data_IF_036919298757
#
_entry.id   IF_036919298757
#
_cell.length_a   1.000
_cell.length_b   1.000
_cell.length_c   1.000
_cell.angle_alpha   90.00
_cell.angle_beta   90.00
_cell.angle_gamma   90.00
#
_symmetry.space_group_name_H-M   'P 1'
#
loop_
_entity.id
_entity.type
_entity.pdbx_description
1 polymer ?
#
# COMPACT_ATOMS: atom_id res chain seq x y z
N UNK A 1 14.72 25.68 15.48
CA UNK A 1 14.61 25.84 13.66
C UNK A 1 14.00 25.31 13.30
N UNK A 2 12.42 26.03 13.20
CA UNK A 2 11.23 25.63 13.29
C UNK A 2 11.05 24.98 11.62
N UNK A 3 10.16 23.74 11.98
CA UNK A 3 9.81 22.48 10.63
C UNK A 3 9.05 23.55 9.88
N UNK A 4 9.43 24.35 8.66
CA UNK A 4 8.83 24.50 7.53
C UNK A 4 7.87 23.79 6.90
N UNK A 5 6.59 24.11 7.15
CA UNK A 5 5.51 23.34 6.34
C UNK A 5 6.34 23.09 4.92
N UNK A 6 6.36 21.65 4.49
CA UNK A 6 6.51 21.74 2.93
C UNK A 6 5.25 22.09 2.12
N UNK A 7 4.55 22.38 2.32
CA UNK A 7 3.25 22.76 1.31
C UNK A 7 2.86 24.22 2.25
N UNK A 8 3.62 25.36 2.24
CA UNK A 8 3.03 26.37 2.05
C UNK A 8 2.67 27.12 1.18
N UNK A 9 1.71 28.13 0.71
CA UNK A 9 1.37 28.60 -0.37
C UNK A 9 2.77 29.18 -1.14
N UNK A 10 3.51 29.91 -0.91
CA UNK A 10 4.27 30.86 -1.43
C UNK A 10 5.43 29.32 -2.18
N UNK A 11 5.78 28.39 -0.82
CA UNK A 11 6.79 27.12 -1.74
C UNK A 11 5.65 26.06 -3.22
N UNK A 12 4.51 26.55 -2.72
CA UNK A 12 3.52 25.85 -3.74
C UNK A 12 3.89 26.01 -4.86
N UNK A 13 3.78 27.47 -4.90
CA UNK A 13 3.35 28.52 -6.03
C UNK A 13 4.43 28.28 -6.54
N UNK A 14 5.59 28.39 -6.17
CA UNK A 14 6.80 29.15 -6.78
C UNK A 14 7.29 27.46 -7.87
N UNK A 15 7.38 26.36 -6.63
CA UNK A 15 7.76 25.09 -7.25
C UNK A 15 6.73 25.28 -8.69
N UNK A 16 5.53 24.86 -7.89
CA UNK A 16 4.62 24.96 -9.17
C UNK A 16 4.83 25.56 -10.57
N UNK A 17 5.02 26.99 -10.46
CA UNK A 17 5.68 27.49 -11.76
C UNK A 17 6.52 26.82 -12.79
N UNK A 18 7.18 26.23 -12.07
CA UNK A 18 8.56 25.44 -12.58
C UNK A 18 8.46 24.06 -12.97
N UNK A 19 6.97 24.00 -12.71
CA UNK A 19 7.04 21.99 -12.39
C UNK A 19 6.59 21.88 -13.66
N UNK A 20 7.35 21.15 -14.34
CA UNK A 20 6.15 19.98 -15.92
C UNK A 20 5.68 19.04 -15.67
N UNK A 21 5.45 18.59 -14.13
CA UNK A 21 4.13 17.78 -13.92
C UNK A 21 4.44 17.67 -12.49
N UNK A 22 2.98 16.27 -12.17
CA UNK A 22 2.77 16.53 -10.51
C UNK A 22 4.70 15.11 -10.02
N UNK A 23 4.85 14.79 -10.85
CA UNK A 23 5.73 13.98 -10.45
C UNK A 23 7.44 14.74 -10.38
N UNK A 24 7.43 15.49 -10.96
CA UNK A 24 8.55 17.04 -11.11
C UNK A 24 8.76 18.02 -10.09
N UNK A 25 6.99 18.19 -9.55
CA UNK A 25 6.59 19.20 -8.48
C UNK A 25 6.92 18.59 -6.97
N UNK A 26 7.00 17.16 -7.21
CA UNK A 26 6.72 15.97 -5.89
C UNK A 26 8.48 16.12 -5.24
N UNK A 27 9.55 15.94 -6.44
CA UNK A 27 10.74 16.25 -6.54
C UNK A 27 11.74 17.09 -6.39
N UNK A 28 10.69 18.38 -6.75
CA UNK A 28 11.29 19.56 -6.64
C UNK A 28 11.12 19.78 -4.71
N UNK A 29 10.05 19.58 -4.25
CA UNK A 29 10.10 19.63 -2.84
C UNK A 29 10.63 18.33 -1.95
N UNK A 30 11.01 17.89 -2.50
CA UNK A 30 11.67 16.86 -1.67
C UNK A 30 11.23 15.99 -0.95
N UNK A 31 9.75 15.83 -1.90
CA UNK A 31 8.61 14.83 -0.97
C UNK A 31 9.13 13.54 -2.11
N UNK A 32 9.13 11.99 -1.19
CA UNK A 32 9.22 10.65 -1.75
C UNK A 32 7.61 10.76 -2.80
N UNK A 33 8.04 9.94 -3.89
CA UNK A 33 6.68 9.87 -4.75
C UNK A 33 5.67 8.47 -4.14
N UNK A 34 4.45 9.44 -4.04
CA UNK A 34 3.54 8.30 -3.42
C UNK A 34 2.28 8.72 -3.83
N UNK A 35 1.07 7.38 -4.26
CA UNK A 35 -0.36 8.35 -4.58
C UNK A 35 -0.40 8.64 -3.94
N UNK A 36 -0.68 8.25 -2.38
CA UNK A 36 -1.12 9.07 -0.96
C UNK A 36 -0.86 10.25 -1.25
N UNK A 37 0.64 10.46 -1.16
CA UNK A 37 0.99 12.18 -1.34
C UNK A 37 0.59 13.36 -1.91
N UNK A 38 1.02 12.20 -3.08
CA UNK A 38 0.44 13.26 -4.51
C UNK A 38 -1.30 13.47 -4.27
N UNK A 39 -2.19 12.72 -3.69
CA UNK A 39 -3.73 13.35 -3.54
C UNK A 39 -3.28 14.66 -2.55
N UNK A 40 -2.59 14.59 -1.39
CA UNK A 40 -2.43 15.35 -0.25
C UNK A 40 -2.29 17.05 -1.13
N UNK A 41 -1.02 16.54 -1.82
CA UNK A 41 -1.07 17.91 -2.76
C UNK A 41 -1.24 18.05 -3.70
N UNK A 42 -2.14 17.60 -4.69
CA UNK A 42 -3.86 17.84 -4.87
C UNK A 42 -4.54 18.69 -4.54
N UNK A 43 -4.77 18.26 -3.70
CA UNK A 43 -5.85 19.03 -2.41
C UNK A 43 -5.04 20.27 -2.02
N UNK A 44 -4.18 20.25 -1.84
CA UNK A 44 -3.19 21.67 -1.48
C UNK A 44 -3.30 22.59 -2.63
N UNK A 45 -2.98 22.42 -3.44
CA UNK A 45 -2.98 22.87 -4.81
C UNK A 45 -3.94 23.62 -5.10
N UNK A 46 -5.02 22.74 -5.11
CA UNK A 46 -6.25 22.80 -5.34
C UNK A 46 -7.08 24.50 -4.30
N UNK A 47 -7.25 24.17 -3.06
CA UNK A 47 -7.04 24.58 -1.58
C UNK A 47 -6.32 26.29 -2.18
N UNK A 48 -4.98 26.18 -2.36
CA UNK A 48 -4.38 27.45 -2.89
C UNK A 48 -4.48 28.37 -4.30
N UNK A 49 -5.41 27.72 -5.22
CA UNK A 49 -6.10 27.87 -6.04
C UNK A 49 -4.68 28.60 -7.01
N UNK A 50 -4.13 27.43 -6.75
CA UNK A 50 -2.09 27.13 -7.78
C UNK A 50 -2.61 27.02 -9.21
N UNK A 51 -2.20 27.54 -10.12
CA UNK A 51 -2.09 27.28 -11.72
C UNK A 51 -1.52 25.78 -12.05
N UNK A 52 -2.15 24.89 -12.27
CA UNK A 52 -0.92 23.94 -13.23
C UNK A 52 -1.46 23.18 -14.39
N UNK A 53 -2.48 23.83 -14.73
CA UNK A 53 -2.83 24.07 -16.24
C UNK A 53 -1.36 23.47 -17.42
N UNK A 54 -0.43 24.13 -16.85
CA UNK A 54 0.54 23.70 -17.87
C UNK A 54 1.65 22.60 -17.50
N UNK A 55 1.13 21.56 -16.68
CA UNK A 55 1.61 20.59 -15.99
C UNK A 55 1.21 19.53 -16.93
N UNK A 56 2.11 19.16 -18.02
CA UNK A 56 2.22 18.17 -18.68
C UNK A 56 1.64 16.84 -18.20
N UNK A 57 0.30 16.75 -18.34
CA UNK A 57 -0.02 15.06 -18.65
C UNK A 57 0.64 14.42 -18.83
N UNK A 58 1.53 13.20 -18.06
CA UNK A 58 1.88 12.34 -19.27
C UNK A 58 0.74 11.68 -19.79
N UNK A 59 0.21 11.79 -20.88
CA UNK A 59 -0.66 11.30 -21.93
C UNK A 59 0.13 9.54 -21.37
N UNK A 60 -0.99 9.08 -20.47
CA UNK A 60 -1.37 7.65 -20.12
C UNK A 60 -0.50 6.85 -21.55
N UNK A 61 0.47 6.70 -21.41
CA UNK A 61 1.32 6.47 -22.82
C UNK A 61 0.72 5.66 -23.81
N UNK A 62 -0.12 6.65 -24.71
CA UNK A 62 -1.07 6.46 -25.85
C UNK A 62 -0.79 5.31 -26.69
N UNK A 63 -0.60 4.12 -25.90
CA UNK A 63 -0.43 2.80 -27.11
C UNK A 63 -1.67 2.66 -28.20
N UNK A 64 -2.83 3.35 -27.90
CA UNK A 64 -3.51 3.49 -29.07
C UNK A 64 -4.69 4.54 -29.32
N UNK A 65 -3.85 5.56 -30.07
CA UNK A 65 -5.47 6.73 -30.41
C UNK A 65 -6.95 6.22 -30.10
N UNK A 66 -7.49 7.72 -30.06
CA UNK A 66 -8.90 7.37 -29.83
C UNK A 66 -9.41 6.69 -31.33
N UNK A 67 -8.89 7.39 -32.79
CA UNK A 67 -9.17 6.61 -33.85
C UNK A 67 -9.04 5.18 -34.12
N UNK A 68 -7.88 4.74 -33.02
CA UNK A 68 -7.40 3.31 -33.59
C UNK A 68 -8.64 2.78 -32.85
N UNK A 69 -8.81 2.98 -31.90
CA UNK A 69 -10.29 2.16 -31.24
C UNK A 69 -11.51 2.41 -31.53
N UNK A 70 -12.15 3.91 -32.20
CA UNK A 70 -13.03 3.63 -33.14
C UNK A 70 -12.84 2.83 -33.96
N UNK A 71 -11.76 2.88 -35.09
CA UNK A 71 -11.99 2.07 -36.16
C UNK A 71 -11.62 0.06 -35.58
N UNK A 72 -11.28 -0.08 -34.81
CA UNK A 72 -11.29 -1.43 -34.05
C UNK A 72 -12.41 -1.82 -33.43
N UNK A 73 -12.98 -1.04 -32.60
CA UNK A 73 -14.92 -0.93 -32.29
C UNK A 73 -15.64 -1.09 -33.59
N UNK A 74 -15.63 -0.38 -34.99
CA UNK A 74 -16.67 -0.29 -35.84
C UNK A 74 -16.84 -1.85 -36.81
N UNK A 75 -14.95 -2.19 -36.47
CA UNK A 75 -15.32 -3.51 -36.84
C UNK A 75 -15.06 -5.11 -36.22
N UNK A 76 -15.17 -4.80 -34.78
CA UNK A 76 -15.08 -5.74 -33.90
C UNK A 76 -16.87 -6.22 -32.90
N UNK A 77 -17.20 -7.14 -32.78
CA UNK A 77 -18.36 -7.44 -31.80
C UNK A 77 -18.00 -7.86 -30.13
N UNK A 78 -16.67 -7.52 -29.82
CA UNK A 78 -16.39 -8.28 -28.13
C UNK A 78 -15.17 -6.79 -28.29
N UNK A 79 -14.49 -6.49 -26.68
CA UNK A 79 -13.63 -5.99 -26.29
C UNK A 79 -12.16 -6.72 -26.53
N UNK A 80 -12.60 -8.34 -26.78
CA UNK A 80 -11.58 -9.01 -27.10
C UNK A 80 -10.49 -9.14 -28.09
N UNK A 81 -11.58 -9.08 -29.18
CA UNK A 81 -11.23 -8.38 -30.51
C UNK A 81 -10.35 -7.42 -31.04
N UNK A 82 -11.60 -5.89 -30.01
CA UNK A 82 -10.81 -4.92 -30.02
C UNK A 82 -9.47 -4.60 -29.32
N UNK A 83 -9.19 -5.66 -28.22
CA UNK A 83 -7.54 -5.67 -27.82
C UNK A 83 -6.76 -6.15 -29.01
N UNK A 84 -7.12 -7.36 -29.46
CA UNK A 84 -6.31 -8.29 -30.38
C UNK A 84 -5.96 -7.47 -31.89
N UNK A 85 -7.15 -6.72 -32.18
CA UNK A 85 -6.85 -5.62 -33.52
C UNK A 85 -5.63 -4.44 -33.02
N UNK A 86 -5.98 -4.21 -31.76
CA UNK A 86 -4.89 -3.27 -31.09
C UNK A 86 -3.32 -3.84 -31.06
N UNK A 87 -3.34 -5.21 -30.95
CA UNK A 87 -1.65 -5.67 -30.73
C UNK A 87 -1.56 -6.00 -29.35
N UNK A 88 -2.97 -6.11 -28.12
CA UNK A 88 -2.35 -5.93 -27.16
C UNK A 88 -2.93 -7.39 -26.59
N UNK A 89 -2.78 -8.05 -25.70
CA UNK A 89 -2.98 -8.95 -24.75
C UNK A 89 -4.14 -8.81 -23.98
N UNK A 90 -5.33 -9.53 -24.45
CA UNK A 90 -6.40 -9.52 -24.22
C UNK A 90 -7.04 -9.44 -22.59
N UNK A 91 -5.72 -8.90 -21.39
CA UNK A 91 -6.10 -9.50 -20.22
C UNK A 91 -6.79 -8.33 -19.51
N UNK A 92 -7.47 -8.79 -18.41
CA UNK A 92 -8.85 -8.05 -17.86
C UNK A 92 -8.78 -6.54 -17.30
N UNK A 93 -7.54 -6.29 -17.02
CA UNK A 93 -6.69 -4.67 -16.55
C UNK A 93 -7.38 -4.11 -18.04
N UNK A 94 -6.35 -4.63 -19.50
CA UNK A 94 -6.70 -3.90 -20.59
C UNK A 94 -7.86 -4.11 -20.96
N UNK A 95 -8.70 -5.00 -20.99
CA UNK A 95 -10.18 -4.91 -21.44
C UNK A 95 -11.24 -3.70 -20.56
N UNK A 96 -10.76 -3.89 -19.56
CA UNK A 96 -11.56 -2.66 -18.29
C UNK A 96 -11.19 -0.96 -18.67
N UNK A 97 -9.81 -0.71 -19.25
CA UNK A 97 -9.19 0.17 -20.22
C UNK A 97 -9.65 0.66 -20.88
N UNK A 98 -9.75 -0.42 -21.90
CA UNK A 98 -10.62 -0.14 -23.38
C UNK A 98 -11.90 0.02 -23.36
N UNK A 99 -12.74 -0.76 -21.90
CA UNK A 99 -14.08 -0.23 -21.97
C UNK A 99 -14.20 1.07 -21.31
N UNK A 100 -13.71 1.29 -20.49
CA UNK A 100 -13.65 2.98 -19.84
C UNK A 100 -13.29 4.08 -21.45
N UNK A 101 -12.16 3.86 -22.02
CA UNK A 101 -11.68 4.74 -22.80
C UNK A 101 -13.04 5.06 -24.22
N UNK A 102 -13.45 3.99 -24.44
CA UNK A 102 -14.59 3.64 -25.35
C UNK A 102 -15.88 4.98 -24.78
N UNK A 103 -16.15 4.73 -23.51
CA UNK A 103 -17.44 5.44 -23.12
C UNK A 103 -16.87 6.49 -23.42
N UNK A 104 -15.50 6.80 -22.32
CA UNK A 104 -14.66 8.38 -22.34
C UNK A 104 -15.03 9.28 -23.84
N UNK A 105 -14.87 8.58 -24.99
CA UNK A 105 -14.78 9.28 -26.02
C UNK A 105 -16.06 8.73 -26.77
N UNK A 106 -17.55 8.29 -26.12
CA UNK A 106 -18.05 8.50 -26.95
C UNK A 106 -18.84 7.60 -28.41
N UNK A 107 -17.76 6.10 -28.26
CA UNK A 107 -17.75 5.60 -28.93
C UNK A 107 -18.39 4.52 -29.15
N UNK A 108 -20.05 4.66 -30.71
CA UNK A 108 -20.67 3.61 -30.58
C UNK A 108 -20.58 2.06 -30.66
N UNK A 109 -21.32 1.97 -29.64
CA UNK A 109 -20.46 0.41 -29.55
C UNK A 109 -22.11 -0.23 -29.64
N UNK A 110 -23.11 -0.40 -30.44
CA UNK A 110 -24.17 -0.74 -30.80
C UNK A 110 -23.59 -1.93 -30.83
N UNK A 111 -23.10 -2.49 -31.77
CA UNK A 111 -22.33 -3.88 -32.19
C UNK A 111 -22.13 -5.07 -31.45
N UNK A 112 -21.97 -4.35 -30.01
CA UNK A 112 -20.77 -5.29 -28.92
C UNK A 112 -22.27 -5.45 -27.47
N UNK A 113 -22.71 -7.08 -28.32
CA UNK A 113 -23.74 -7.28 -27.30
C UNK A 113 -23.44 -7.50 -25.99
N UNK A 114 -22.07 -7.65 -25.84
CA UNK A 114 -21.83 -7.86 -24.10
C UNK A 114 -21.14 -6.17 -23.69
N UNK A 115 -21.19 -5.38 -24.09
CA UNK A 115 -20.69 -3.50 -23.44
C UNK A 115 -22.13 -3.05 -23.18
N UNK A 116 -23.06 -3.24 -23.93
CA UNK A 116 -24.41 -2.49 -23.48
C UNK A 116 -25.15 -3.49 -22.64
N UNK A 117 -25.04 -4.54 -22.39
CA UNK A 117 -25.72 -5.19 -21.20
C UNK A 117 -25.77 -4.38 -19.66
N UNK A 118 -26.39 -3.79 -19.41
CA UNK A 118 -26.87 -3.46 -18.15
C UNK A 118 -27.54 -4.54 -17.57
N UNK A 119 -26.69 -5.26 -16.71
CA UNK A 119 -26.62 -6.21 -15.58
C UNK A 119 -27.40 -7.55 -15.91
N UNK A 120 -27.07 -8.42 -16.29
CA UNK A 120 -27.66 -9.81 -16.77
C UNK A 120 -28.94 -9.68 -16.71
N UNK A 121 -29.73 -9.70 -17.61
CA UNK A 121 -31.30 -9.72 -17.68
C UNK A 121 -31.47 -11.06 -17.51
N UNK A 122 -32.18 -11.21 -16.11
CA UNK A 122 -32.56 -12.86 -15.79
C UNK A 122 -34.13 -12.73 -15.85
N UNK A 123 -34.31 -13.81 -16.62
CA UNK A 123 -35.72 -14.41 -16.84
C UNK A 123 -36.89 -14.47 -15.90
N UNK A 124 -36.79 -13.43 -14.76
CA UNK A 124 -37.86 -13.57 -13.79
C UNK A 124 -38.95 -12.44 -13.69
N UNK A 125 -40.32 -12.76 -13.66
CA UNK A 125 -41.10 -11.41 -14.04
C UNK A 125 -41.09 -11.02 -11.91
N UNK A 126 -41.31 -9.98 -12.14
CA UNK A 126 -41.68 -9.13 -10.62
C UNK A 126 -42.72 -9.76 -10.18
N UNK A 127 -43.34 -10.73 -10.47
CA UNK A 127 -44.22 -11.58 -9.03
C UNK A 127 -43.40 -12.73 -8.81
N UNK A 128 -42.37 -13.45 -9.63
CA UNK A 128 -41.83 -14.43 -9.82
C UNK A 128 -40.24 -13.91 -8.44
N UNK A 129 -40.11 -12.20 -8.49
CA UNK A 129 -39.36 -11.75 -7.86
C UNK A 129 -39.52 -11.32 -6.36
N UNK A 130 -40.75 -11.09 -6.19
CA UNK A 130 -41.75 -10.67 -4.81
C UNK A 130 -42.03 -11.87 -4.36
N UNK A 131 -42.40 -13.24 -4.83
CA UNK A 131 -42.73 -14.38 -4.11
C UNK A 131 -41.23 -15.07 -3.41
N UNK A 132 -40.13 -14.67 -4.12
CA UNK A 132 -38.75 -15.21 -3.63
C UNK A 132 -38.48 -14.24 -3.08
N UNK A 133 -38.65 -12.42 -2.67
CA UNK A 133 -38.10 -11.74 -2.07
C UNK A 133 -38.49 -12.77 -0.54
N UNK A 134 -39.94 -12.64 -0.14
CA UNK A 134 -41.48 -12.57 0.70
C UNK A 134 -40.57 -14.04 1.35
N UNK A 135 -40.05 -15.10 0.53
CA UNK A 135 -39.59 -16.58 1.19
C UNK A 135 -38.73 -16.19 1.62
N UNK A 136 -37.74 -15.18 1.56
CA UNK A 136 -36.18 -15.16 1.68
C UNK A 136 -35.67 -14.08 2.71
N UNK A 137 -34.65 -14.60 3.24
CA UNK A 137 -34.00 -13.26 3.57
C UNK A 137 -32.80 -12.78 3.32
N UNK A 138 -32.25 -12.90 2.26
CA UNK A 138 -31.40 -12.55 2.20
C UNK A 138 -31.11 -12.85 0.61
N UNK A 139 -30.52 -11.86 -0.63
CA UNK A 139 -30.60 -11.93 -2.07
C UNK A 139 -29.63 -13.43 -2.53
N UNK A 140 -28.75 -13.74 -1.60
CA UNK A 140 -27.95 -14.56 -1.35
C UNK A 140 -28.74 -16.17 -1.72
N UNK A 141 -30.03 -16.16 -0.32
CA UNK A 141 -30.68 -17.46 -0.21
C UNK A 141 -32.02 -17.27 -1.66
N UNK A 142 -32.05 -15.69 -2.09
CA UNK A 142 -33.14 -15.61 -3.12
C UNK A 142 -32.39 -16.37 -4.21
N UNK A 143 -30.98 -16.23 -4.86
CA UNK A 143 -30.26 -16.67 -5.76
C UNK A 143 -30.79 -17.85 -5.74
N UNK A 144 -30.05 -18.86 -4.86
CA UNK A 144 -30.69 -20.06 -4.37
C UNK A 144 -31.62 -20.86 -4.69
N UNK A 145 -32.90 -19.57 -4.51
CA UNK A 145 -34.15 -20.24 -4.39
C UNK A 145 -34.96 -20.06 -6.32
N UNK A 146 -34.28 -19.20 -6.82
CA UNK A 146 -34.15 -18.59 -8.20
C UNK A 146 -33.46 -19.52 -8.85
N UNK A 147 -32.83 -20.72 -8.64
CA UNK A 147 -31.51 -21.24 -9.57
C UNK A 147 -30.66 -20.97 -10.34
N UNK A 148 -30.58 -19.75 -9.85
CA UNK A 148 -29.66 -18.80 -10.31
C UNK A 148 -28.30 -19.28 -9.52
N UNK A 149 -27.33 -18.73 -9.99
CA UNK A 149 -25.85 -19.06 -9.75
C UNK A 149 -25.19 -18.15 -8.30
N UNK A 150 -24.83 -18.39 -7.23
CA UNK A 150 -24.33 -17.80 -5.91
C UNK A 150 -23.05 -17.11 -6.54
N UNK A 151 -23.34 -16.28 -7.31
CA UNK A 151 -21.71 -15.41 -7.81
C UNK A 151 -22.04 -13.71 -7.97
N UNK A 152 -21.03 -13.15 -7.83
CA UNK A 152 -21.13 -11.34 -7.66
C UNK A 152 -22.28 -10.93 -8.78
N UNK A 153 -21.66 -12.02 -9.70
CA UNK A 153 -23.09 -11.01 -11.30
C UNK A 153 -24.46 -11.26 -10.90
N UNK A 154 -24.48 -12.55 -10.79
CA UNK A 154 -25.96 -12.76 -10.38
C UNK A 154 -26.82 -11.97 -9.54
N UNK A 155 -26.20 -11.63 -8.29
CA UNK A 155 -26.75 -11.05 -6.93
C UNK A 155 -26.61 -9.80 -7.70
N UNK A 156 -26.15 -9.22 -7.95
CA UNK A 156 -25.62 -7.64 -8.63
C UNK A 156 -27.10 -7.34 -9.71
N UNK A 157 -27.23 -8.35 -10.70
CA UNK A 157 -28.53 -8.86 -11.36
C UNK A 157 -30.01 -8.28 -10.63
N UNK A 158 -30.39 -9.22 -9.84
CA UNK A 158 -31.53 -9.64 -8.88
C UNK A 158 -31.18 -8.17 -8.06
N UNK A 159 -30.30 -7.78 -7.75
CA UNK A 159 -30.34 -6.20 -7.06
C UNK A 159 -30.55 -4.99 -8.03
N UNK A 160 -30.47 -4.79 -8.76
CA UNK A 160 -30.92 -4.24 -9.84
C UNK A 160 -32.20 -4.52 -10.68
N UNK A 161 -32.75 -5.41 -10.72
CA UNK A 161 -34.42 -5.99 -10.81
C UNK A 161 -35.10 -5.24 -9.98
N UNK A 162 -34.68 -5.71 -8.52
CA UNK A 162 -35.57 -5.55 -6.92
C UNK A 162 -35.55 -4.05 -6.90
N UNK A 163 -34.82 -3.47 -7.34
CA UNK A 163 -34.73 -1.53 -6.90
C UNK A 163 -35.50 -1.12 -8.19
N UNK A 164 -35.37 -1.53 -9.82
CA UNK A 164 -35.95 -1.23 -10.91
C UNK A 164 -37.32 -1.08 -10.69
N UNK A 165 -38.10 -2.32 -9.72
CA UNK A 165 -39.07 -2.49 -9.59
C UNK A 165 -39.83 -2.15 -8.83
N UNK A 166 -39.32 -1.85 -7.72
CA UNK A 166 -39.40 -1.07 -6.48
C UNK A 166 -40.12 -2.42 -5.61
N UNK A 167 -39.42 -3.27 -5.36
CA UNK A 167 -39.68 -4.55 -4.49
C UNK A 167 -39.21 -4.23 -3.49
N UNK A 168 -39.84 -4.55 -2.03
CA UNK A 168 -39.25 -4.07 -0.40
C UNK A 168 -38.69 -5.39 -0.25
N UNK A 169 -37.44 -5.53 -0.13
CA UNK A 169 -37.01 -6.10 0.98
C UNK A 169 -36.03 -5.44 2.02
N UNK A 170 -36.91 -4.63 2.85
CA UNK A 170 -36.61 -4.42 4.07
C UNK A 170 -36.29 -5.20 4.83
N UNK A 171 -36.90 -6.76 4.99
CA UNK A 171 -36.18 -7.74 5.94
C UNK A 171 -35.34 -8.21 5.98
N UNK A 172 -34.45 -8.09 4.91
CA UNK A 172 -33.12 -9.23 4.83
C UNK A 172 -32.27 -8.62 5.81
N UNK A 173 -31.74 -9.60 5.92
CA UNK A 173 -30.85 -9.68 7.33
C UNK A 173 -29.40 -8.90 7.08
N UNK A 174 -29.00 -8.27 5.76
CA UNK A 174 -27.88 -8.06 5.22
C UNK A 174 -27.73 -6.82 4.66
N UNK A 175 -29.30 -5.95 4.93
CA UNK A 175 -29.26 -4.67 4.08
C UNK A 175 -28.29 -3.74 5.03
N UNK A 176 -27.54 -2.83 4.01
CA UNK A 176 -26.32 -2.63 3.99
C UNK A 176 -27.10 -1.08 4.52
N UNK A 177 -27.20 -1.03 6.01
CA UNK A 177 -28.18 0.32 6.81
C UNK A 177 -27.47 1.34 6.06
N UNK A 178 -27.65 2.17 5.38
CA UNK A 178 -27.59 3.41 4.33
C UNK A 178 -26.83 4.54 5.38
N UNK A 179 -25.96 5.41 5.04
CA UNK A 179 -25.68 6.37 5.72
C UNK A 179 -26.58 7.73 5.12
N UNK A 180 -27.60 8.11 5.87
CA UNK A 180 -28.73 9.32 5.90
C UNK A 180 -27.36 10.14 5.77
N UNK A 181 -27.50 11.17 4.87
CA UNK A 181 -26.85 12.91 4.79
C UNK A 181 -27.29 13.50 5.89
N UNK A 182 -28.51 13.47 6.29
CA UNK A 182 -29.29 14.38 7.22
C UNK A 182 -28.07 14.23 8.81
N UNK A 183 -28.22 12.62 8.82
CA UNK A 183 -27.86 12.27 9.90
C UNK A 183 -26.43 12.12 9.83
N UNK A 184 -25.82 12.13 8.88
CA UNK A 184 -23.90 11.89 8.91
C UNK A 184 -23.66 13.64 9.11
N UNK A 185 -24.25 14.35 8.60
CA UNK A 185 -24.19 15.92 8.89
C UNK A 185 -24.27 16.06 10.47
N UNK A 186 -25.26 16.03 11.00
CA UNK A 186 -25.27 16.15 11.99
C UNK A 186 -24.07 15.16 13.17
N UNK A 187 -23.95 14.12 13.04
CA UNK A 187 -23.08 13.40 13.73
C UNK A 187 -21.88 14.05 13.49
N UNK A 188 -21.68 14.64 12.28
CA UNK A 188 -19.98 14.98 11.90
C UNK A 188 -19.83 16.28 13.07
N UNK A 189 -20.85 17.35 12.60
CA UNK A 189 -20.43 18.42 13.73
C UNK A 189 -20.60 17.94 15.40
N UNK A 190 -21.12 17.02 15.98
CA UNK A 190 -21.44 16.68 17.02
C UNK A 190 -19.76 15.77 17.40
N UNK A 191 -19.67 15.53 16.83
CA UNK A 191 -18.05 13.97 17.30
C UNK A 191 -17.13 14.91 17.06
N UNK A 192 -16.23 14.29 17.86
CA UNK A 192 -14.91 14.25 18.23
C UNK A 192 -13.90 13.42 17.60
N UNK A 193 -14.05 12.46 16.80
CA UNK A 193 -13.64 11.12 16.16
C UNK A 193 -14.78 10.49 15.01
N UNK A 194 -14.20 10.26 14.28
CA UNK A 194 -14.98 8.75 13.02
C UNK A 194 -15.61 7.63 14.12
N UNK A 195 -14.87 7.38 15.50
CA UNK A 195 -15.70 6.45 16.07
C UNK A 195 -16.92 7.02 16.61
N UNK A 196 -16.77 8.20 17.27
CA UNK A 196 -18.17 8.46 17.66
C UNK A 196 -19.21 9.02 16.64
N UNK A 197 -18.98 9.47 15.29
CA UNK A 197 -19.75 9.65 14.06
C UNK A 197 -20.39 8.13 13.74
N UNK A 198 -19.35 7.08 13.95
CA UNK A 198 -20.49 5.43 13.85
C UNK A 198 -20.97 5.54 15.04
N UNK A 199 -21.09 5.99 16.77
CA UNK A 199 -21.76 5.70 17.33
C UNK A 199 -23.25 6.36 17.28
N UNK A 200 -22.83 7.54 17.19
CA UNK A 200 -24.05 8.42 17.01
C UNK A 200 -25.28 7.91 15.64
N UNK A 201 -24.38 7.14 14.60
CA UNK A 201 -25.42 6.90 13.68
C UNK A 201 -25.41 5.27 13.73
N UNK A 202 -25.50 4.94 15.04
CA UNK A 202 -25.90 3.49 15.38
C UNK A 202 -25.45 2.45 14.79
N UNK A 203 -23.84 2.63 14.07
CA UNK A 203 -23.08 1.77 13.21
C UNK A 203 -21.95 1.15 14.28
N UNK A 204 -21.56 -0.15 14.03
CA UNK A 204 -20.56 -0.63 14.99
C UNK A 204 -19.15 -0.11 14.43
N UNK A 205 -17.96 -0.02 15.43
CA UNK A 205 -16.81 0.37 14.89
C UNK A 205 -16.18 -0.85 14.88
N UNK A 206 -15.90 -0.34 12.95
CA UNK A 206 -15.25 -1.60 12.39
C UNK A 206 -14.40 -1.12 11.45
N UNK A 207 -13.79 -1.40 11.10
CA UNK A 207 -12.82 -1.21 9.58
C UNK A 207 -13.84 -0.80 8.67
N UNK A 208 -14.64 -1.90 8.26
CA UNK A 208 -15.49 -1.84 6.82
C UNK A 208 -16.30 -0.69 7.35
N UNK A 209 -17.02 -0.15 8.38
CA UNK A 209 -18.09 0.90 8.58
C UNK A 209 -17.14 2.48 8.59
N UNK A 210 -15.64 2.21 8.67
CA UNK A 210 -14.78 3.20 8.99
C UNK A 210 -14.58 4.00 7.84
N UNK A 211 -13.46 2.82 6.73
CA UNK A 211 -13.57 3.68 5.19
C UNK A 211 -14.72 3.80 4.55
N UNK A 212 -16.28 3.42 5.15
CA UNK A 212 -17.73 3.98 4.46
C UNK A 212 -18.04 5.35 4.95
N UNK A 213 -18.02 5.48 6.19
CA UNK A 213 -18.25 6.64 7.07
C UNK A 213 -17.19 7.99 6.04
N UNK A 214 -16.06 7.26 6.30
CA UNK A 214 -14.80 8.51 5.43
C UNK A 214 -14.97 9.01 4.25
N UNK A 215 -15.37 7.48 3.03
CA UNK A 215 -15.77 7.98 1.65
C UNK A 215 -16.99 8.70 1.76
N UNK A 216 -18.16 8.86 2.39
CA UNK A 216 -19.09 9.45 2.24
C UNK A 216 -19.06 10.91 3.02
N UNK A 217 -18.28 10.99 3.65
CA UNK A 217 -17.88 12.52 4.42
C UNK A 217 -17.11 13.08 3.38
N UNK A 218 -16.22 12.71 2.41
CA UNK A 218 -15.71 13.46 1.41
C UNK A 218 -16.76 13.34 0.67
N UNK A 219 -17.16 12.72 -0.21
CA UNK A 219 -18.07 12.89 -0.95
C UNK A 219 -19.20 14.03 -0.60
N UNK A 220 -19.57 14.22 0.57
CA UNK A 220 -20.12 15.38 0.67
C UNK A 220 -19.31 16.79 0.85
N UNK A 221 -18.08 16.38 0.97
CA UNK A 221 -17.02 17.63 1.60
C UNK A 221 -17.14 17.94 3.01
N UNK A 222 -17.77 17.54 4.16
CA UNK A 222 -17.55 17.40 5.44
C UNK A 222 -16.52 18.10 5.99
N UNK A 223 -16.49 19.18 6.93
CA UNK A 223 -15.32 19.17 7.66
C UNK A 223 -15.22 18.36 9.07
N UNK A 224 -13.92 17.74 8.78
CA UNK A 224 -13.11 17.34 10.30
C UNK A 224 -12.43 17.88 10.60
N UNK A 225 -11.46 18.62 10.15
CA UNK A 225 -10.63 19.24 10.80
C UNK A 225 -10.58 19.38 12.70
N UNK A 226 -12.26 19.66 13.23
CA UNK A 226 -12.14 19.48 14.68
C UNK A 226 -12.41 18.05 15.10
N UNK A 227 -11.51 16.62 14.46
CA UNK A 227 -11.85 15.78 15.00
C UNK A 227 -10.69 15.36 15.71
N UNK A 228 -10.42 15.39 17.03
CA UNK A 228 -9.16 15.02 17.89
C UNK A 228 -8.11 13.54 17.15
N UNK A 229 -7.27 13.91 16.54
CA UNK A 229 -6.36 12.63 16.16
C UNK A 229 -5.54 12.25 17.42
N UNK A 230 -5.94 11.27 18.20
CA UNK A 230 -5.24 10.95 19.18
C UNK A 230 -4.31 9.81 17.79
N UNK A 231 -2.88 10.56 18.43
CA UNK A 231 -1.68 9.94 18.42
C UNK A 231 -1.32 8.15 18.70
N UNK A 232 -1.46 7.35 17.84
CA UNK A 232 -0.85 6.26 18.22
C UNK A 232 0.02 6.47 19.50
N UNK A 233 -0.25 6.21 20.09
CA UNK A 233 1.06 5.82 21.46
C UNK A 233 1.87 5.78 20.83
N UNK A 234 3.31 6.32 21.15
CA UNK A 234 4.68 5.92 20.72
C UNK A 234 5.07 4.52 21.23
N UNK A 235 4.44 3.71 19.80
CA UNK A 235 5.11 2.13 20.22
C UNK A 235 6.05 1.94 21.43
N UNK A 236 5.91 1.52 22.34
CA UNK A 236 7.33 1.20 23.47
C UNK A 236 7.62 -0.13 23.01
N UNK A 237 9.18 0.68 22.62
CA UNK A 237 10.40 -0.23 21.70
C UNK A 237 10.69 -0.51 23.25
N UNK A 238 10.12 -2.06 23.38
CA UNK A 238 10.74 -2.91 24.47
C UNK A 238 12.55 -2.90 24.34
N UNK A 239 13.12 -2.10 25.40
CA UNK A 239 14.71 -2.19 25.49
C UNK A 239 15.30 -3.63 24.68
N UNK A 240 15.98 -3.84 23.67
CA UNK A 240 16.45 -4.87 23.47
C UNK A 240 17.33 -5.93 24.78
N UNK A 241 16.95 -7.16 24.91
CA UNK A 241 17.76 -8.00 25.77
C UNK A 241 19.00 -7.77 26.05
N UNK A 242 19.99 -8.33 26.60
CA UNK A 242 21.42 -8.31 26.24
C UNK A 242 21.61 -9.60 26.02
N UNK A 243 22.23 -9.59 25.16
CA UNK A 243 22.94 -11.01 24.40
C UNK A 243 24.61 -11.53 24.47
N UNK A 244 25.24 -10.72 25.20
CA UNK A 244 26.93 -11.15 25.57
C UNK A 244 27.10 -12.48 26.22
N UNK A 245 26.26 -12.69 27.62
CA UNK A 245 26.37 -13.55 28.13
C UNK A 245 26.12 -14.93 27.58
N UNK A 246 25.04 -14.85 26.23
CA UNK A 246 24.78 -15.96 25.48
C UNK A 246 25.89 -16.24 23.99
N UNK A 247 26.58 -15.03 23.94
CA UNK A 247 27.51 -15.23 22.90
C UNK A 247 29.00 -15.57 23.05
N UNK A 248 28.99 -15.32 24.07
CA UNK A 248 30.26 -15.18 24.76
C UNK A 248 30.85 -16.34 25.26
N UNK A 249 30.87 -17.89 24.46
CA UNK A 249 30.97 -18.84 24.97
C UNK A 249 31.73 -19.70 24.20
N UNK A 250 32.37 -20.88 24.65
CA UNK A 250 32.77 -21.80 23.62
C UNK A 250 31.60 -22.39 22.59
N UNK A 251 31.39 -22.80 21.55
CA UNK A 251 30.08 -23.43 20.76
C UNK A 251 30.85 -25.23 20.95
N UNK A 252 29.57 -26.08 20.72
CA UNK A 252 30.06 -27.44 20.45
C UNK A 252 29.86 -27.79 19.34
N UNK A 253 31.39 -28.59 18.75
CA UNK A 253 31.59 -28.93 17.80
C UNK A 253 30.59 -29.41 16.40
N UNK A 254 30.83 -29.04 15.30
CA UNK A 254 29.48 -29.19 13.97
C UNK A 254 28.80 -27.88 14.31
N UNK A 255 28.68 -26.73 15.37
CA UNK A 255 28.07 -25.54 15.08
C UNK A 255 28.55 -24.90 14.12
N UNK A 256 27.48 -24.22 13.25
CA UNK A 256 27.82 -22.81 12.31
C UNK A 256 28.82 -21.85 13.07
N UNK A 257 29.28 -21.57 11.87
CA UNK A 257 29.96 -20.14 12.75
C UNK A 257 28.92 -18.97 12.90
N UNK A 258 29.32 -18.37 13.99
CA UNK A 258 28.39 -17.31 14.54
C UNK A 258 28.13 -15.80 13.69
N UNK A 259 27.03 -15.23 13.78
CA UNK A 259 26.14 -14.48 12.71
C UNK A 259 27.74 -13.01 13.39
N UNK A 260 28.44 -12.53 12.33
CA UNK A 260 29.10 -11.21 12.91
C UNK A 260 28.32 -10.00 13.28
N UNK A 261 27.31 -9.85 13.16
CA UNK A 261 25.99 -8.73 14.14
C UNK A 261 26.01 -9.04 15.09
N UNK A 262 25.95 -10.47 15.59
CA UNK A 262 25.37 -11.01 16.96
C UNK A 262 26.93 -10.80 17.87
N UNK A 263 27.96 -10.67 17.30
CA UNK A 263 29.06 -10.89 17.65
C UNK A 263 29.83 -9.47 18.24
N UNK A 264 29.47 -8.60 17.32
CA UNK A 264 29.45 -7.08 17.01
C UNK A 264 29.00 -6.15 18.22
N UNK A 265 27.39 -6.98 18.05
CA UNK A 265 26.48 -6.05 18.90
C UNK A 265 27.10 -6.66 20.47
N UNK A 266 27.38 -8.07 21.13
CA UNK A 266 27.39 -8.36 22.09
C UNK A 266 29.32 -8.00 22.84
N UNK A 267 29.66 -7.25 21.56
CA UNK A 267 31.60 -6.80 21.88
C UNK A 267 31.01 -5.20 22.22
N UNK A 268 30.03 -4.93 21.85
CA UNK A 268 29.58 -3.22 21.99
C UNK A 268 28.96 -3.07 23.12
N UNK A 269 28.04 -4.41 23.55
CA UNK A 269 27.44 -4.72 25.03
C UNK A 269 28.42 -4.60 26.07
N UNK A 270 29.32 -5.13 25.89
CA UNK A 270 30.79 -5.12 27.39
C UNK A 270 31.29 -4.24 26.95
N UNK A 271 31.32 -2.85 25.91
CA UNK A 271 32.22 -1.60 25.94
C UNK A 271 33.83 -1.88 25.11
N UNK A 272 33.37 -2.94 24.28
CA UNK A 272 35.09 -2.90 23.49
C UNK A 272 34.56 -1.70 22.33
N UNK A 273 36.22 -1.05 22.46
CA UNK A 273 35.53 -0.27 20.98
C UNK A 273 35.79 -0.49 20.16
N UNK A 274 35.32 -0.51 19.15
CA UNK A 274 35.63 -0.45 17.82
C UNK A 274 36.58 0.32 17.28
N UNK A 275 37.64 -0.34 17.50
CA UNK A 275 38.99 0.04 16.80
C UNK A 275 40.22 -0.77 16.69
N UNK A 276 40.90 -0.69 15.28
CA UNK A 276 41.71 -2.05 15.19
C UNK A 276 42.82 -2.38 16.36
N UNK A 277 43.19 -3.53 16.71
CA UNK A 277 43.73 -3.37 17.95
C UNK A 277 45.30 -3.40 17.78
N UNK A 278 46.01 -3.41 16.48
CA UNK A 278 46.75 -3.05 15.85
C UNK A 278 47.20 -2.42 15.70
N UNK A 279 46.74 -1.24 14.77
CA UNK A 279 47.00 -0.10 14.53
C UNK A 279 45.82 1.67 14.67
N UNK A 280 45.46 0.69 15.73
CA UNK A 280 44.08 1.70 16.16
C UNK A 280 42.78 2.59 15.44
N UNK A 281 43.07 1.96 14.09
CA UNK A 281 41.79 2.70 13.09
C UNK A 281 40.65 2.27 13.79
N UNK A 282 39.77 3.58 13.33
CA UNK A 282 38.43 3.21 14.52
C UNK A 282 37.42 2.95 13.35
N UNK A 283 37.70 2.32 12.11
CA UNK A 283 36.61 2.56 10.77
C UNK A 283 36.84 3.36 10.03
N UNK A 284 37.86 4.25 9.75
CA UNK A 284 38.13 5.13 8.48
C UNK A 284 39.42 4.90 7.95
N UNK A 285 39.45 4.90 7.01
CA UNK A 285 40.07 5.12 5.80
C UNK A 285 39.94 5.72 4.24
N UNK A 286 41.01 6.97 4.12
CA UNK A 286 41.24 7.55 3.16
C UNK A 286 39.79 8.82 3.03
N UNK A 287 39.26 8.82 4.40
CA UNK A 287 38.14 9.80 4.88
C UNK A 287 36.49 9.39 4.37
N UNK A 288 36.62 7.60 4.52
CA UNK A 288 35.78 6.43 4.40
C UNK A 288 35.42 5.87 4.92
N UNK A 289 34.53 5.59 5.26
CA UNK A 289 34.61 4.52 6.63
C UNK A 289 34.67 2.83 6.00
N UNK A 290 35.56 2.30 6.84
CA UNK A 290 35.91 1.02 6.90
C UNK A 290 35.41 -0.05 7.80
N UNK A 291 34.49 -1.32 7.39
CA UNK A 291 34.24 -2.34 8.42
C UNK A 291 35.56 -3.21 9.39
N UNK A 292 35.52 -2.59 10.35
CA UNK A 292 36.78 -3.48 11.23
C UNK A 292 36.04 -4.91 11.00
N UNK A 293 37.03 -5.97 11.29
CA UNK A 293 36.71 -7.08 11.20
C UNK A 293 36.94 -7.86 12.49
N UNK A 294 36.35 -9.04 13.10
CA UNK A 294 36.09 -9.55 14.17
C UNK A 294 36.88 -11.01 13.74
N UNK A 295 38.24 -10.82 14.63
CA UNK A 295 39.34 -12.13 14.42
C UNK A 295 38.95 -12.63 15.54
N UNK A 296 39.40 -14.03 15.71
CA UNK A 296 39.22 -15.49 17.02
C UNK A 296 41.04 -15.45 16.97
N UNK A 297 41.68 -14.54 17.83
CA UNK A 297 43.02 -14.91 18.09
C UNK A 297 43.67 -16.02 17.62
N UNK A 298 43.28 -17.58 18.38
CA UNK A 298 43.28 -18.81 18.60
C UNK A 298 42.90 -19.24 16.93
N UNK A 299 42.35 -18.86 15.65
CA UNK A 299 41.12 -19.26 14.07
C UNK A 299 40.55 -20.04 14.35
N UNK A 300 40.17 -20.83 15.91
CA UNK A 300 38.81 -21.36 16.12
C UNK A 300 37.48 -20.49 16.44
N UNK A 301 36.91 -20.59 14.94
CA UNK A 301 35.57 -19.47 14.77
C UNK A 301 34.01 -20.37 16.53
N UNK A 302 34.72 -21.67 16.63
CA UNK A 302 33.76 -22.29 17.70
C UNK A 302 33.83 -21.47 18.87
N UNK A 303 34.94 -20.71 19.12
CA UNK A 303 35.65 -19.97 20.38
C UNK A 303 35.33 -18.96 20.91
N UNK A 304 33.50 -18.43 20.76
CA UNK A 304 33.37 -16.51 20.78
C UNK A 304 33.73 -16.35 22.25
N UNK A 305 34.41 -16.72 23.38
CA UNK A 305 34.82 -16.11 24.41
C UNK A 305 35.37 -15.04 24.14
N UNK A 306 35.33 -13.90 25.16
CA UNK A 306 35.07 -12.47 24.81
C UNK A 306 37.27 -12.49 24.56
N UNK A 307 37.81 -12.80 25.48
CA UNK A 307 39.38 -12.88 25.45
C UNK A 307 40.05 -13.42 24.09
N UNK A 308 38.99 -14.02 23.22
CA UNK A 308 39.55 -14.72 22.02
C UNK A 308 39.41 -13.75 20.96
N UNK A 309 38.25 -12.51 21.10
CA UNK A 309 38.09 -11.94 20.19
C UNK A 309 39.01 -10.68 19.78
N UNK A 310 38.85 -10.11 18.72
CA UNK A 310 39.56 -8.71 18.42
C UNK A 310 39.21 -8.06 17.66
N UNK A 311 38.62 -6.77 17.11
CA UNK A 311 38.48 -5.94 16.18
C UNK A 311 40.07 -6.20 15.55
N UNK A 312 40.17 -5.65 13.89
CA UNK A 312 41.04 -5.49 13.21
C UNK A 312 40.65 -4.82 11.92
N UNK A 313 41.47 -4.25 11.11
CA UNK A 313 41.15 -3.58 10.01
C UNK A 313 41.39 -4.48 8.99
N UNK A 314 41.00 -4.47 8.09
CA UNK A 314 41.25 -5.41 7.06
C UNK A 314 42.50 -5.06 6.72
N UNK A 315 43.56 -3.98 6.27
CA UNK A 315 44.86 -4.24 6.39
C UNK A 315 45.95 -5.02 7.25
N UNK A 316 45.08 -4.89 8.71
CA UNK A 316 45.88 -5.56 9.79
C UNK A 316 45.41 -7.15 9.79
N UNK A 317 44.00 -7.48 9.73
CA UNK A 317 44.27 -8.73 9.48
C UNK A 317 44.67 -9.33 8.34
N UNK A 318 44.89 -8.88 6.76
CA UNK A 318 45.80 -9.50 6.24
C UNK A 318 47.23 -10.18 6.69
N UNK A 319 47.83 -9.57 7.80
CA UNK A 319 48.74 -10.04 8.27
C UNK A 319 48.76 -11.41 9.51
N UNK A 320 47.84 -11.22 9.78
CA UNK A 320 47.17 -12.32 10.50
C UNK A 320 47.90 -13.69 10.48
N UNK A 321 47.77 -14.56 10.77
CA UNK A 321 48.13 -16.27 11.00
C UNK A 321 46.69 -16.73 10.11
N UNK A 322 45.68 -16.32 10.88
CA UNK A 322 44.04 -16.64 10.45
C UNK A 322 43.59 -16.20 9.69
N UNK A 323 44.20 -15.51 8.95
CA UNK A 323 43.95 -14.66 7.58
C UNK A 323 43.96 -16.10 6.21
N UNK A 324 41.92 -15.35 5.58
CA UNK A 324 42.09 -16.60 4.08
C UNK A 324 42.14 -17.62 4.31
N UNK A 325 43.02 -18.21 4.76
CA UNK A 325 43.20 -19.89 4.81
C UNK A 325 42.95 -20.52 6.42
N UNK A 326 41.97 -21.22 6.59
CA UNK A 326 41.59 -22.07 8.05
C UNK A 326 42.46 -22.62 8.72
N UNK A 327 41.86 -22.91 9.81
CA UNK A 327 42.96 -23.85 11.00
C UNK A 327 43.16 -24.82 10.36
N UNK A 328 44.40 -24.82 10.53
CA UNK A 328 45.16 -26.29 10.12
C UNK A 328 46.73 -26.07 10.32
N UNK A 329 46.70 -25.97 11.70
CA UNK A 329 47.74 -26.62 12.86
C UNK A 329 47.33 -26.45 14.13
N UNK A 330 47.10 -27.93 14.45
CA UNK A 330 47.09 -27.82 16.04
C UNK A 330 48.45 -28.10 16.00
N UNK A 331 49.18 -27.36 17.31
CA UNK A 331 50.35 -27.70 17.70
C UNK A 331 49.80 -28.14 18.94
N UNK A 332 50.28 -29.38 19.08
CA UNK A 332 49.81 -30.17 20.45
C UNK A 332 51.14 -29.35 21.12
N UNK A 333 50.86 -28.82 22.70
CA UNK A 333 51.56 -29.01 23.59
C UNK A 333 51.46 -30.36 24.32
#
# INVERSE_FOLDING_TARGET
>A
MGTTSVYTRERLTAVAAEASGWADLMRRLGVNESGGRRRTLQSQVAEFDIDTSHFKQRSPWRKYTDSAIAEAVATSTTLREVAQKLGVPPATGTLSHLSKRIAAAGIDVKRFPGLNRSTTDLPFTTEELKTAAAATQSVRAMARLLGVGDDGRSRAALRHMLHERGIDIAHFTHRRVGVPEDGLRAAVTAAASFADVMRALGLPVSDQNHRRVRRRVAELGLDTSHFKRRTWGTVRVAAPKAIAHTVFRVRPEGSSRENRARLHRALTEVGVPYRCVECGNEGSWRGGPITLQIDHINGNWLDNRRENLRYLCPNCHSKTATWCRGGGRHQPM
#
